data_IF_693452742725
#
_entry.id   IF_693452742725
#
_cell.length_a   1.000
_cell.length_b   1.000
_cell.length_c   1.000
_cell.angle_alpha   90.00
_cell.angle_beta   90.00
_cell.angle_gamma   90.00
#
_symmetry.space_group_name_H-M   'P 1'
#
loop_
_entity.id
_entity.type
_entity.pdbx_description
1 polymer ?
#
# COMPACT_ATOMS: atom_id res chain seq x y z
N UNK A 1 -9.25 -23.74 -28.34
CA UNK A 1 -9.74 -23.00 -29.53
C UNK A 1 -8.99 -21.98 -30.18
N UNK A 2 -8.39 -21.36 -29.73
CA UNK A 2 -7.24 -20.57 -31.04
C UNK A 2 -6.07 -20.99 -31.50
N UNK A 3 -6.15 -22.09 -31.26
CA UNK A 3 -5.06 -22.90 -31.94
C UNK A 3 -5.77 -24.02 -33.27
N UNK A 4 -7.05 -22.98 -33.56
CA UNK A 4 -7.46 -23.48 -35.16
C UNK A 4 -7.31 -22.45 -35.83
N UNK A 5 -7.07 -21.44 -35.77
CA UNK A 5 -5.71 -20.25 -36.42
C UNK A 5 -4.95 -20.80 -37.57
N UNK A 6 -4.26 -21.99 -36.96
CA UNK A 6 -3.09 -22.48 -37.76
C UNK A 6 -2.13 -21.22 -37.93
N UNK A 7 -1.84 -20.19 -37.29
CA UNK A 7 -1.21 -19.41 -37.86
C UNK A 7 -1.84 -18.39 -39.27
N UNK A 8 -2.87 -18.71 -39.69
CA UNK A 8 -3.36 -17.58 -40.58
C UNK A 8 -3.83 -16.09 -40.10
N UNK A 9 -3.42 -15.18 -40.71
CA UNK A 9 -3.45 -13.71 -40.15
C UNK A 9 -5.16 -13.71 -39.95
N UNK A 10 -6.03 -14.28 -39.41
CA UNK A 10 -7.54 -14.33 -38.92
C UNK A 10 -7.62 -14.18 -37.76
N UNK A 11 -8.43 -13.26 -37.24
CA UNK A 11 -8.56 -12.74 -35.71
C UNK A 11 -9.45 -13.80 -35.18
N UNK A 12 -10.19 -14.60 -35.71
CA UNK A 12 -10.61 -15.73 -35.40
C UNK A 12 -11.70 -17.05 -35.93
N UNK A 13 -11.33 -18.03 -36.13
CA UNK A 13 -12.43 -19.06 -36.99
C UNK A 13 -13.74 -18.61 -36.15
N UNK A 14 -14.27 -18.78 -35.13
CA UNK A 14 -15.25 -18.81 -34.48
C UNK A 14 -15.72 -17.19 -33.61
N UNK A 15 -17.11 -16.93 -33.39
CA UNK A 15 -17.31 -15.88 -33.05
C UNK A 15 -16.96 -15.46 -31.73
N UNK A 16 -16.79 -17.08 -30.69
CA UNK A 16 -16.12 -16.63 -29.68
C UNK A 16 -14.81 -17.28 -29.25
N UNK A 17 -14.05 -16.85 -30.11
CA UNK A 17 -12.28 -17.48 -29.92
C UNK A 17 -12.25 -15.69 -29.63
N UNK A 18 -12.20 -15.39 -28.59
CA UNK A 18 -11.04 -14.54 -28.53
C UNK A 18 -10.34 -14.86 -27.28
N UNK A 19 -8.90 -14.78 -27.63
CA UNK A 19 -7.58 -14.80 -26.53
C UNK A 19 -7.80 -13.71 -25.28
N UNK A 20 -8.89 -13.90 -24.38
CA UNK A 20 -8.82 -13.10 -23.26
C UNK A 20 -7.61 -13.16 -22.20
N UNK A 21 -6.87 -14.15 -22.12
CA UNK A 21 -5.61 -14.47 -21.46
C UNK A 21 -4.46 -13.21 -22.16
N UNK A 22 -4.24 -12.84 -23.46
CA UNK A 22 -3.02 -12.07 -23.88
C UNK A 22 -3.96 -10.43 -22.90
N UNK A 23 -5.35 -9.99 -22.96
CA UNK A 23 -5.94 -9.15 -22.91
C UNK A 23 -5.95 -8.59 -21.01
N UNK A 24 -5.94 -10.31 -20.55
CA UNK A 24 -6.24 -10.00 -18.88
C UNK A 24 -4.96 -9.96 -18.58
N UNK A 25 -3.62 -10.32 -19.37
CA UNK A 25 -2.44 -10.27 -18.75
C UNK A 25 -2.09 -9.09 -18.24
N UNK A 26 -2.24 -7.80 -18.89
CA UNK A 26 -2.17 -6.57 -18.89
C UNK A 26 -2.83 -6.12 -17.27
N UNK A 27 -3.64 -6.39 -17.09
CA UNK A 27 -4.34 -6.04 -15.35
C UNK A 27 -4.12 -7.04 -14.62
N UNK A 28 -3.86 -8.43 -14.83
CA UNK A 28 -3.56 -9.75 -13.99
C UNK A 28 -2.09 -9.91 -13.79
N UNK A 29 -1.97 -10.38 -12.00
CA UNK A 29 -0.10 -10.65 -12.09
C UNK A 29 -0.08 -11.95 -12.53
N UNK A 30 -1.29 -13.35 -13.17
CA UNK A 30 -1.51 -14.28 -13.57
C UNK A 30 -2.59 -14.67 -14.33
N UNK A 31 -2.34 -14.67 -15.97
CA UNK A 31 -3.52 -14.86 -16.71
C UNK A 31 -2.72 -16.40 -17.84
N UNK A 32 -3.74 -17.29 -17.84
CA UNK A 32 -3.16 -18.37 -18.07
C UNK A 32 -4.93 -18.93 -18.80
N UNK A 33 -4.29 -19.84 -20.04
CA UNK A 33 -5.71 -20.99 -20.24
C UNK A 33 -4.96 -22.19 -20.26
N UNK A 34 -6.13 -23.01 -19.31
CA UNK A 34 -5.62 -24.42 -19.50
C UNK A 34 -5.94 -25.16 -20.39
N UNK A 35 -4.60 -25.78 -21.13
CA UNK A 35 -4.23 -26.34 -22.16
C UNK A 35 -4.20 -27.76 -21.99
N UNK A 36 -3.94 -28.62 -21.04
CA UNK A 36 -4.42 -29.80 -20.64
C UNK A 36 -4.99 -29.78 -19.26
N UNK A 37 -6.44 -30.89 -19.22
CA UNK A 37 -6.98 -31.12 -18.26
C UNK A 37 -6.65 -31.19 -16.95
N UNK A 38 -5.48 -32.11 -16.82
CA UNK A 38 -4.27 -32.32 -15.97
C UNK A 38 -3.33 -31.61 -14.75
N UNK A 39 -3.52 -30.12 -15.55
CA UNK A 39 -2.74 -29.25 -15.14
C UNK A 39 -3.76 -28.16 -14.41
N UNK A 40 -5.02 -28.99 -13.77
CA UNK A 40 -5.82 -27.83 -13.60
C UNK A 40 -5.48 -27.80 -12.23
N UNK A 41 -5.31 -28.53 -12.09
CA UNK A 41 -4.68 -28.54 -10.09
C UNK A 41 -3.55 -27.51 -9.95
N UNK A 42 -2.53 -27.91 -10.62
CA UNK A 42 -1.23 -26.87 -10.42
C UNK A 42 -2.06 -25.38 -10.59
N UNK A 43 -2.49 -25.24 -12.09
CA UNK A 43 -2.93 -23.69 -12.37
C UNK A 43 -3.36 -22.95 -11.13
N UNK A 44 -4.58 -24.21 -10.53
CA UNK A 44 -5.40 -22.88 -9.65
C UNK A 44 -5.03 -22.43 -8.39
N UNK A 45 -4.00 -23.54 -7.91
CA UNK A 45 -2.92 -23.26 -6.54
C UNK A 45 -1.99 -22.27 -6.83
N UNK A 46 -1.30 -22.15 -8.14
CA UNK A 46 -0.68 -21.20 -8.19
C UNK A 46 -1.37 -19.56 -8.79
N UNK A 47 -2.43 -19.96 -9.17
CA UNK A 47 -3.20 -18.30 -9.55
C UNK A 47 -3.40 -17.89 -8.08
N UNK A 48 -4.07 -18.75 -7.49
CA UNK A 48 -4.09 -18.73 -5.96
C UNK A 48 -2.94 -17.98 -4.82
N UNK A 49 -2.00 -18.84 -4.94
CA UNK A 49 -0.54 -18.11 -4.65
C UNK A 49 -0.65 -16.73 -5.22
N UNK A 50 -0.01 -16.80 -6.47
CA UNK A 50 0.30 -15.49 -7.33
C UNK A 50 -1.23 -14.28 -6.57
N UNK A 51 -2.35 -14.65 -6.18
CA UNK A 51 -3.40 -13.33 -5.97
C UNK A 51 -3.25 -12.94 -4.62
N UNK A 52 -2.38 -14.10 -3.89
CA UNK A 52 -2.78 -13.87 -2.58
C UNK A 52 -1.27 -13.57 -1.77
N UNK A 53 -0.21 -13.16 -2.02
CA UNK A 53 1.23 -13.30 -1.79
C UNK A 53 1.80 -11.81 -2.49
N UNK A 54 2.93 -11.31 -1.89
CA UNK A 54 3.48 -10.12 -1.94
C UNK A 54 2.69 -8.95 -2.21
N UNK A 55 2.65 -8.13 -3.47
CA UNK A 55 1.84 -7.88 -3.93
C UNK A 55 0.43 -8.09 -4.83
N UNK A 56 -0.34 -8.12 -3.51
CA UNK A 56 -1.95 -8.94 -3.86
C UNK A 56 -2.06 -8.47 -4.93
N UNK A 57 -3.28 -9.14 -5.69
CA UNK A 57 -3.26 -8.72 -7.35
C UNK A 57 -4.57 -9.70 -8.05
N UNK A 58 -5.32 -9.50 -9.08
CA UNK A 58 -6.17 -11.01 -9.65
C UNK A 58 -5.10 -11.52 -10.54
N UNK A 59 -5.74 -12.89 -10.41
CA UNK A 59 -4.67 -13.69 -11.36
C UNK A 59 -6.38 -14.16 -12.27
N UNK A 60 -6.18 -14.29 -13.59
CA UNK A 60 -7.04 -15.00 -14.48
C UNK A 60 -6.88 -16.38 -14.83
N UNK A 61 -7.90 -17.17 -14.76
CA UNK A 61 -7.86 -18.27 -15.09
C UNK A 61 -8.72 -18.48 -16.53
N UNK A 62 -8.44 -19.13 -17.54
CA UNK A 62 -9.70 -19.31 -18.68
C UNK A 62 -9.34 -20.82 -19.05
N UNK A 63 -10.79 -21.56 -18.71
CA UNK A 63 -10.82 -23.15 -18.61
C UNK A 63 -11.66 -23.60 -19.99
N UNK A 64 -11.54 -23.79 -21.10
CA UNK A 64 -12.54 -24.32 -22.03
C UNK A 64 -13.59 -25.15 -21.76
N UNK A 65 -14.39 -24.64 -22.37
CA UNK A 65 -15.46 -25.30 -21.96
C UNK A 65 -15.72 -26.86 -22.30
N UNK A 66 -14.88 -27.66 -23.12
CA UNK A 66 -14.77 -28.60 -23.80
C UNK A 66 -13.44 -29.53 -22.43
N UNK A 67 -12.74 -28.81 -21.76
CA UNK A 67 -12.42 -29.05 -20.27
C UNK A 67 -12.97 -29.33 -19.52
N UNK A 68 -13.80 -28.47 -19.24
CA UNK A 68 -15.22 -28.50 -18.20
C UNK A 68 -16.00 -29.70 -18.01
N UNK A 69 -16.17 -30.39 -18.95
CA UNK A 69 -17.13 -31.40 -18.91
C UNK A 69 -16.43 -32.89 -18.97
N UNK A 70 -14.74 -32.76 -18.32
CA UNK A 70 -14.35 -33.95 -18.76
C UNK A 70 -14.14 -34.87 -17.18
N UNK A 71 -14.37 -36.01 -17.47
CA UNK A 71 -13.72 -36.53 -15.99
C UNK A 71 -12.09 -36.76 -15.96
N UNK A 72 -11.71 -36.61 -15.21
CA UNK A 72 -10.11 -36.59 -15.03
C UNK A 72 -10.26 -37.40 -13.45
N UNK A 73 -8.98 -37.79 -13.94
CA UNK A 73 -7.80 -39.06 -12.36
C UNK A 73 -7.45 -37.85 -11.60
N UNK A 74 -7.84 -37.46 -9.99
CA UNK A 74 -7.57 -36.78 -9.30
C UNK A 74 -6.64 -36.80 -8.28
N UNK A 75 -6.24 -38.31 -8.33
CA UNK A 75 -5.18 -38.48 -7.19
C UNK A 75 -3.62 -38.64 -7.43
N UNK A 76 -3.16 -38.45 -9.12
CA UNK A 76 -2.22 -37.91 -9.49
C UNK A 76 -1.76 -36.74 -10.04
N UNK A 77 -2.90 -35.58 -9.65
CA UNK A 77 -2.37 -34.28 -10.52
C UNK A 77 -1.19 -33.66 -9.61
N UNK A 78 -0.33 -33.53 -10.23
CA UNK A 78 0.87 -32.13 -10.14
C UNK A 78 -0.19 -30.94 -9.49
N UNK A 79 0.40 -30.65 -8.19
CA UNK A 79 0.38 -29.83 -7.22
C UNK A 79 1.34 -28.49 -8.02
N UNK A 80 0.91 -27.08 -7.25
CA UNK A 80 2.48 -26.43 -7.32
C UNK A 80 2.79 -26.04 -5.89
N UNK A 81 4.40 -25.64 -6.17
CA UNK A 81 5.29 -25.74 -4.62
C UNK A 81 5.22 -24.30 -5.10
N UNK A 82 5.18 -23.24 -4.20
CA UNK A 82 5.32 -22.20 -3.98
C UNK A 82 6.59 -21.52 -4.07
N UNK A 83 7.83 -22.38 -4.14
CA UNK A 83 9.50 -22.17 -3.95
C UNK A 83 9.74 -22.37 -5.64
N UNK A 84 8.73 -22.80 -6.29
CA UNK A 84 8.77 -22.61 -7.79
C UNK A 84 9.10 -20.66 -8.34
N UNK A 85 8.36 -20.50 -7.66
CA UNK A 85 8.41 -18.98 -7.52
C UNK A 85 9.43 -18.32 -7.18
N UNK A 86 10.94 -17.92 -7.99
CA UNK A 86 11.46 -17.03 -7.40
C UNK A 86 11.27 -16.13 -6.38
N UNK A 87 11.81 -16.82 -5.12
CA UNK A 87 11.34 -15.97 -4.09
C UNK A 87 11.29 -14.33 -4.33
N UNK A 88 10.44 -13.54 -4.26
CA UNK A 88 10.73 -11.54 -3.68
C UNK A 88 11.34 -11.90 -3.04
N UNK A 89 13.35 -11.37 -2.96
CA UNK A 89 13.99 -11.70 -2.07
C UNK A 89 13.45 -10.25 -0.89
N UNK A 90 12.70 -10.55 -0.09
CA UNK A 90 12.38 -10.41 0.79
C UNK A 90 13.89 -9.73 1.76
N UNK A 91 14.18 -8.36 1.67
CA UNK A 91 15.07 -8.26 2.53
C UNK A 91 14.55 -7.79 3.72
N UNK A 92 15.34 -8.19 5.33
CA UNK A 92 14.86 -7.98 6.33
C UNK A 92 15.29 -6.52 6.82
N UNK A 93 13.74 -5.88 7.14
CA UNK A 93 14.81 -4.38 7.33
C UNK A 93 15.90 -4.04 8.31
N UNK A 94 16.71 -2.99 7.85
CA UNK A 94 17.93 -2.83 9.13
C UNK A 94 17.62 -2.21 9.80
N UNK A 95 18.08 -2.53 11.05
CA UNK A 95 17.61 -1.79 12.62
C UNK A 95 17.81 -0.26 12.41
N UNK A 96 19.13 0.02 11.51
CA UNK A 96 19.39 1.34 11.37
C UNK A 96 18.29 2.24 10.53
N UNK A 97 17.86 1.59 9.55
CA UNK A 97 17.07 2.28 8.72
C UNK A 97 15.52 2.46 9.91
N UNK A 98 14.83 1.90 10.62
CA UNK A 98 14.31 2.26 11.28
C UNK A 98 14.89 3.14 12.44
N UNK A 99 15.32 2.83 12.87
CA UNK A 99 16.37 3.90 13.75
C UNK A 99 16.67 5.39 13.22
N UNK A 100 16.65 5.34 12.06
CA UNK A 100 16.62 6.85 11.23
C UNK A 100 15.52 7.38 10.72
N UNK A 101 14.33 6.50 10.33
CA UNK A 101 12.98 7.20 10.57
C UNK A 101 12.29 7.49 11.98
N UNK A 102 12.72 7.10 12.81
CA UNK A 102 11.85 7.42 14.51
C UNK A 102 12.93 8.46 14.46
N UNK A 103 14.65 9.05 14.45
CA UNK A 103 14.74 9.88 14.12
C UNK A 103 14.64 11.21 13.98
N UNK A 104 14.28 11.17 12.23
CA UNK A 104 13.68 12.07 11.41
C UNK A 104 12.35 12.53 11.92
N UNK A 105 11.44 11.37 12.09
CA UNK A 105 10.03 11.80 12.93
C UNK A 105 10.12 12.69 14.47
N UNK A 106 10.84 12.44 15.84
CA UNK A 106 11.73 13.15 16.62
C UNK A 106 11.94 14.68 16.35
N UNK A 107 12.69 14.82 14.77
CA UNK A 107 13.23 16.20 14.40
C UNK A 107 12.36 16.83 14.05
N UNK A 108 11.34 16.44 12.91
CA UNK A 108 10.40 16.46 12.44
C UNK A 108 9.30 18.14 13.20
N UNK A 109 8.79 18.86 12.65
CA UNK A 109 8.27 19.95 13.13
C UNK A 109 7.14 19.45 12.83
N UNK A 110 6.45 19.44 11.67
CA UNK A 110 5.26 19.21 11.26
C UNK A 110 4.82 17.95 10.31
N UNK A 111 5.51 16.74 10.92
CA UNK A 111 4.76 15.22 10.57
C UNK A 111 3.80 15.38 9.88
N UNK A 112 3.87 14.19 9.23
CA UNK A 112 2.19 13.51 8.46
C UNK A 112 2.42 12.06 8.79
N UNK A 113 1.63 11.32 9.05
CA UNK A 113 1.38 9.92 8.86
C UNK A 113 -0.01 9.67 7.54
N UNK A 114 0.88 9.00 6.20
CA UNK A 114 0.10 9.16 5.09
C UNK A 114 -0.54 7.73 5.28
N UNK A 115 -1.35 6.98 5.56
CA UNK A 115 -1.81 5.72 5.68
C UNK A 115 -2.17 5.13 4.29
N UNK A 116 -2.16 3.95 3.94
CA UNK A 116 -2.38 3.35 2.46
C UNK A 116 -3.11 2.19 2.34
N UNK A 117 -3.86 1.68 2.00
CA UNK A 117 -4.73 0.41 1.65
C UNK A 117 -3.89 -0.94 1.73
N UNK A 118 -2.83 -0.76 2.04
CA UNK A 118 -1.37 -1.74 1.91
C UNK A 118 -0.93 -2.04 3.48
N UNK A 119 -1.33 -1.10 4.32
CA UNK A 119 -1.55 -1.54 5.66
C UNK A 119 -2.19 -2.55 5.79
N UNK A 120 -3.74 -2.70 5.48
CA UNK A 120 -5.20 -3.57 5.65
C UNK A 120 -4.27 -4.96 5.52
N UNK A 121 -3.69 -5.20 3.58
CA UNK A 121 -3.64 -6.11 3.18
C UNK A 121 -2.47 -6.71 3.59
N UNK A 122 -1.63 -6.15 4.66
CA UNK A 122 -0.75 -6.75 5.17
C UNK A 122 -1.12 -7.44 6.21
N UNK A 123 -2.13 -6.97 7.04
CA UNK A 123 -2.93 -7.52 7.89
C UNK A 123 -2.30 -6.34 9.26
N UNK A 124 -1.38 -5.86 9.00
CA UNK A 124 -0.92 -4.72 9.88
C UNK A 124 -1.82 -3.33 10.15
N UNK A 125 -3.05 -3.34 10.88
CA UNK A 125 -4.38 -2.77 11.26
C UNK A 125 -3.69 -2.80 12.84
N UNK A 126 -3.21 -3.61 13.44
CA UNK A 126 -3.74 -3.31 15.25
C UNK A 126 -1.81 -2.61 15.10
N UNK A 127 -0.87 -2.83 14.24
CA UNK A 127 0.51 -2.41 14.28
C UNK A 127 0.25 -1.12 14.20
N UNK A 128 -0.88 -0.34 12.79
CA UNK A 128 -1.30 0.81 12.68
C UNK A 128 -1.75 1.20 13.83
N UNK A 129 -2.78 0.58 14.66
CA UNK A 129 -3.49 1.00 15.53
C UNK A 129 -2.41 1.84 16.70
N UNK A 130 -1.66 0.74 17.18
CA UNK A 130 -0.57 0.79 18.11
C UNK A 130 0.42 2.02 17.68
N UNK A 131 1.08 1.63 16.62
CA UNK A 131 1.81 2.93 16.07
C UNK A 131 0.99 4.79 15.76
N UNK A 132 -0.28 4.54 15.97
CA UNK A 132 -0.48 6.06 15.82
C UNK A 132 -0.90 6.21 17.13
N UNK A 133 -1.20 5.15 18.32
CA UNK A 133 -1.15 5.67 19.49
C UNK A 133 -0.10 6.21 20.46
N UNK A 134 1.39 5.57 19.86
CA UNK A 134 2.81 5.74 20.50
C UNK A 134 3.07 6.89 19.75
N UNK A 135 3.04 7.55 18.59
CA UNK A 135 3.90 8.49 18.09
C UNK A 135 2.90 9.77 17.65
N UNK A 136 1.65 9.43 18.47
CA UNK A 136 0.73 10.80 18.02
C UNK A 136 0.99 11.44 17.06
N UNK A 137 0.98 10.97 15.61
CA UNK A 137 0.89 11.73 14.37
C UNK A 137 -0.38 12.57 13.80
N UNK A 138 -0.38 13.48 13.39
CA UNK A 138 -1.57 13.33 12.75
C UNK A 138 -1.89 12.48 11.23
N UNK A 139 -2.68 12.12 10.97
CA UNK A 139 -3.55 10.42 10.31
C UNK A 139 -3.51 11.51 9.52
N UNK A 140 -3.20 11.18 7.72
CA UNK A 140 -3.91 11.26 6.80
C UNK A 140 -4.42 9.84 5.88
N UNK A 141 -5.47 9.77 5.74
CA UNK A 141 -5.58 8.64 4.26
C UNK A 141 -5.56 9.11 2.97
N UNK A 142 -5.21 7.63 2.37
CA UNK A 142 -5.82 7.62 1.19
C UNK A 142 -7.11 7.15 0.79
N UNK A 143 -8.24 7.32 0.11
CA UNK A 143 -9.78 7.25 -0.63
C UNK A 143 -10.20 5.59 -0.37
N UNK A 144 -8.75 4.95 -0.41
CA UNK A 144 -9.11 3.75 -0.89
C UNK A 144 -8.78 3.16 0.57
N UNK A 145 -8.29 3.48 1.95
CA UNK A 145 -8.19 3.35 3.42
C UNK A 145 -8.81 4.43 3.71
N UNK A 146 -9.67 4.96 3.94
CA UNK A 146 -10.68 5.36 5.18
C UNK A 146 -11.00 4.83 5.97
N UNK A 147 -11.45 3.82 6.47
CA UNK A 147 -11.51 2.76 7.44
C UNK A 147 -10.74 2.11 7.84
N UNK A 148 -9.33 2.60 7.98
CA UNK A 148 -8.18 2.16 8.84
C UNK A 148 -8.48 3.46 10.69
N UNK A 149 -9.08 3.80 10.33
CA UNK A 149 -8.95 4.94 11.43
C UNK A 149 -10.22 5.72 11.29
N UNK A 150 -11.17 5.71 12.41
CA UNK A 150 -12.52 6.41 12.67
C UNK A 150 -12.27 8.00 12.57
N UNK A 151 -13.64 8.14 11.82
CA UNK A 151 -13.16 10.28 11.89
C UNK A 151 -13.39 10.82 12.85
N UNK A 152 -13.76 10.36 14.07
CA UNK A 152 -14.04 10.96 15.35
C UNK A 152 -12.42 11.09 16.11
N UNK A 153 -11.99 10.46 15.89
CA UNK A 153 -10.54 9.68 16.35
C UNK A 153 -9.33 11.37 16.03
N UNK A 154 -8.75 11.43 17.30
CA UNK A 154 -8.35 13.18 17.31
C UNK A 154 -7.12 13.62 16.40
N UNK A 155 -6.64 12.43 15.98
CA UNK A 155 -5.21 12.27 15.38
C UNK A 155 -5.99 12.50 13.97
N UNK A 156 -7.06 11.83 13.64
CA UNK A 156 -6.97 11.46 12.01
C UNK A 156 -7.64 13.03 11.50
N UNK A 157 -7.37 13.76 10.31
CA UNK A 157 -6.98 15.09 9.44
C UNK A 157 -7.84 14.93 8.84
N UNK A 158 -8.17 13.54 7.69
CA UNK A 158 -8.90 13.40 7.04
C UNK A 158 -7.95 12.59 5.84
N UNK A 159 -8.68 12.61 4.06
CA UNK A 159 -8.51 12.56 3.31
C UNK A 159 -7.45 13.16 2.51
N UNK A 160 -6.24 12.67 1.69
CA UNK A 160 -5.41 13.30 1.01
C UNK A 160 -5.48 12.91 -0.43
N UNK A 161 -5.54 13.59 -1.41
CA UNK A 161 -5.31 13.57 -3.02
C UNK A 161 -6.40 14.57 -3.52
N UNK A 162 -6.46 14.05 -4.92
CA UNK A 162 -7.81 14.63 -5.79
C UNK A 162 -9.39 14.57 -4.95
N UNK A 163 -9.36 13.43 -4.82
CA UNK A 163 -10.67 13.25 -4.13
C UNK A 163 -10.61 13.13 -2.67
N UNK A 164 -9.61 13.93 -1.90
CA UNK A 164 -9.48 14.01 -0.42
C UNK A 164 -10.23 15.62 -0.09
N UNK A 165 -10.05 15.41 1.66
CA UNK A 165 -10.83 16.50 2.20
C UNK A 165 -9.91 17.96 2.27
N UNK A 166 -10.39 18.77 2.33
CA UNK A 166 -9.16 20.30 2.60
C UNK A 166 -8.45 20.22 3.76
N UNK A 167 -8.83 19.48 4.71
CA UNK A 167 -7.88 19.47 6.01
C UNK A 167 -6.93 18.43 5.83
N UNK A 168 -7.04 17.37 5.09
CA UNK A 168 -5.93 16.44 4.81
C UNK A 168 -5.20 17.02 3.78
N UNK A 169 -5.45 17.18 2.80
CA UNK A 169 -4.66 18.15 1.98
C UNK A 169 -3.61 19.67 2.10
N UNK A 170 -4.61 20.15 3.36
CA UNK A 170 -3.71 21.01 3.86
C UNK A 170 -2.38 20.65 4.69
N UNK A 171 -2.86 19.70 5.23
CA UNK A 171 -1.90 18.68 6.23
C UNK A 171 -0.61 18.21 5.42
N UNK A 172 -0.82 17.77 4.23
CA UNK A 172 0.15 16.99 3.68
C UNK A 172 0.91 17.99 2.67
N UNK A 173 0.53 19.19 2.36
CA UNK A 173 1.08 20.19 1.86
C UNK A 173 1.81 21.32 2.73
N UNK A 174 1.74 21.17 3.56
CA UNK A 174 2.39 21.82 4.89
C UNK A 174 3.56 20.93 5.61
N UNK A 175 3.18 19.72 5.84
CA UNK A 175 3.76 19.15 5.99
C UNK A 175 5.55 19.09 5.67
N UNK A 176 6.71 18.75 6.86
CA UNK A 176 7.73 19.21 6.61
C UNK A 176 8.39 17.18 6.97
N UNK A 177 7.32 16.48 7.08
CA UNK A 177 7.61 15.35 7.24
C UNK A 177 6.88 14.20 6.29
N UNK A 178 6.70 13.41 5.97
CA UNK A 178 5.47 12.69 5.55
C UNK A 178 6.22 11.37 5.30
N UNK A 179 5.66 10.45 6.02
CA UNK A 179 5.95 8.90 6.46
C UNK A 179 4.38 8.23 5.71
N UNK A 180 4.92 7.80 4.55
CA UNK A 180 3.46 6.97 3.71
C UNK A 180 4.06 5.74 3.63
N UNK A 181 3.40 5.04 4.57
CA UNK A 181 2.94 3.68 4.86
C UNK A 181 2.21 2.55 4.02
N UNK A 182 2.41 1.82 2.99
CA UNK A 182 1.65 0.98 2.29
C UNK A 182 0.39 2.02 1.44
N UNK A 183 0.61 2.84 1.17
CA UNK A 183 0.58 3.62 0.24
C UNK A 183 1.45 4.51 -1.31
N UNK A 184 0.92 3.77 -2.17
CA UNK A 184 1.83 4.05 -3.43
C UNK A 184 1.52 5.20 -3.71
N UNK A 185 1.23 6.12 -3.36
CA UNK A 185 1.04 7.79 -3.56
C UNK A 185 0.85 7.83 -5.30
N UNK A 186 -0.10 7.16 -5.88
CA UNK A 186 -0.72 7.33 -7.00
C UNK A 186 -1.31 8.77 -7.37
N UNK A 187 -1.70 8.94 -8.55
CA UNK A 187 -1.72 10.41 -9.17
C UNK A 187 -2.92 10.92 -8.90
N UNK A 188 -3.56 9.79 -8.16
CA UNK A 188 -5.20 10.56 -7.12
C UNK A 188 -4.90 10.93 -5.82
N UNK A 189 -3.72 10.70 -4.88
CA UNK A 189 -3.31 11.32 -3.86
C UNK A 189 -2.38 12.26 -4.34
N UNK A 190 -1.19 12.44 -5.24
CA UNK A 190 -0.43 13.61 -5.44
C UNK A 190 -0.65 14.59 -6.46
N UNK A 191 -1.72 14.07 -7.39
CA UNK A 191 -2.37 14.95 -8.21
C UNK A 191 -1.74 15.02 -9.28
N UNK A 192 -2.37 15.24 -10.34
CA UNK A 192 -0.93 15.95 -11.80
C UNK A 192 0.12 16.71 -11.90
N UNK A 193 0.11 17.77 -10.75
CA UNK A 193 0.95 18.09 -10.69
C UNK A 193 2.22 18.08 -9.61
N UNK A 194 2.33 16.65 -9.80
CA UNK A 194 3.27 16.03 -8.29
C UNK A 194 4.56 16.71 -8.43
N UNK A 195 5.06 17.83 -9.53
CA UNK A 195 6.29 18.32 -8.74
C UNK A 195 5.96 19.51 -7.68
N UNK A 196 4.81 19.83 -7.41
CA UNK A 196 4.22 21.05 -6.05
C UNK A 196 3.96 19.95 -4.82
N UNK A 197 3.78 18.95 -5.01
CA UNK A 197 2.61 18.08 -4.32
C UNK A 197 3.81 18.10 -2.49
N UNK A 198 3.64 18.28 -1.66
CA UNK A 198 4.42 17.98 -0.44
C UNK A 198 5.64 18.93 -0.65
N UNK A 199 5.79 20.10 -1.42
CA UNK A 199 7.44 20.77 -1.88
C UNK A 199 8.19 21.00 -0.94
N UNK A 200 7.81 20.74 0.46
CA UNK A 200 8.69 21.00 1.88
C UNK A 200 8.60 19.61 2.43
N UNK A 201 8.46 18.59 2.44
CA UNK A 201 8.24 17.45 3.10
C UNK A 201 9.29 16.74 2.53
N UNK A 202 10.12 16.34 3.06
CA UNK A 202 11.11 14.57 3.14
C UNK A 202 10.13 14.13 3.59
N UNK A 203 9.84 12.61 2.33
CA UNK A 203 9.32 11.89 2.21
C UNK A 203 9.98 10.53 2.34
N UNK A 204 9.37 10.17 3.39
CA UNK A 204 9.82 8.64 3.55
C UNK A 204 8.35 7.66 2.88
N UNK A 205 9.06 6.76 1.95
CA UNK A 205 7.74 5.83 1.49
C UNK A 205 8.42 4.12 1.90
N UNK A 206 7.15 3.42 2.32
CA UNK A 206 6.79 2.73 2.34
C UNK A 206 6.44 1.50 1.94
N UNK A 207 6.54 0.81 0.69
CA UNK A 207 6.19 0.00 -0.10
C UNK A 207 6.78 -1.53 -0.14
N UNK A 208 5.96 -2.42 -0.67
CA UNK A 208 5.90 -4.32 -0.67
C UNK A 208 6.45 -3.87 -1.68
N UNK A 209 6.52 -3.50 -2.78
CA UNK A 209 6.46 -3.24 -4.38
C UNK A 209 7.94 -2.45 -5.13
N UNK A 210 9.08 -2.51 -5.36
CA UNK A 210 10.19 -2.35 -5.48
C UNK A 210 9.99 -1.30 -6.59
N UNK A 211 9.12 -1.85 -7.65
CA UNK A 211 8.76 -0.90 -8.75
C UNK A 211 7.96 0.59 -8.66
N UNK A 212 7.39 0.61 -7.56
CA UNK A 212 6.17 1.57 -6.96
C UNK A 212 7.11 2.49 -6.24
N UNK A 213 8.87 2.18 -5.78
CA UNK A 213 9.75 2.88 -4.81
C UNK A 213 10.40 3.86 -5.91
N UNK A 214 10.27 3.27 -6.96
CA UNK A 214 11.39 4.05 -8.16
C UNK A 214 10.63 4.55 -9.25
N UNK A 215 8.93 4.92 -8.98
CA UNK A 215 8.78 6.11 -10.07
C UNK A 215 8.99 7.21 -10.22
N UNK A 216 9.60 7.94 -11.22
CA UNK A 216 9.86 8.97 -11.82
C UNK A 216 8.94 10.23 -11.47
N UNK A 217 7.78 10.14 -10.74
CA UNK A 217 6.49 10.90 -10.60
C UNK A 217 6.79 11.70 -9.29
N UNK A 218 7.55 11.00 -8.27
CA UNK A 218 7.86 11.73 -7.07
C UNK A 218 9.47 11.82 -6.55
N UNK A 219 9.48 12.69 -5.86
CA UNK A 219 10.37 12.71 -5.37
C UNK A 219 11.07 11.57 -3.69
N UNK A 220 11.42 11.01 -3.52
CA UNK A 220 10.73 9.97 -2.14
C UNK A 220 12.89 10.01 -1.69
N UNK A 221 13.02 11.12 -0.81
CA UNK A 221 14.26 10.91 0.14
C UNK A 221 14.27 9.41 0.65
N UNK A 222 13.79 8.55 1.45
CA UNK A 222 14.29 7.46 2.00
C UNK A 222 12.70 6.13 1.35
N UNK A 223 13.10 5.31 0.43
CA UNK A 223 12.38 4.63 -0.07
C UNK A 223 12.84 3.22 0.76
N UNK A 224 11.84 2.39 1.28
CA UNK A 224 11.85 1.31 2.44
C UNK A 224 11.17 0.50 1.36
N UNK A 225 11.62 -0.54 1.00
CA UNK A 225 10.59 -1.84 0.25
C UNK A 225 10.50 -2.58 1.60
N UNK A 226 9.72 -2.83 1.85
CA UNK A 226 9.68 -4.08 2.87
C UNK A 226 7.84 -4.32 3.05
N UNK A 227 7.21 -5.03 4.04
CA UNK A 227 5.72 -5.19 4.06
C UNK A 227 5.28 -3.69 5.30
N UNK A 228 4.05 -3.78 4.86
CA UNK A 228 3.69 -2.48 6.00
C UNK A 228 3.47 -3.36 7.42
N UNK A 229 3.00 -4.26 7.08
CA UNK A 229 2.71 -4.70 8.78
C UNK A 229 4.06 -4.93 9.95
N UNK A 230 5.42 -5.59 8.54
CA UNK A 230 6.67 -5.99 9.47
C UNK A 230 7.28 -4.49 9.91
N UNK A 231 7.27 -3.34 9.17
CA UNK A 231 7.55 -2.13 8.97
C UNK A 231 6.97 -1.57 10.16
N UNK A 232 5.65 -2.08 10.34
CA UNK A 232 5.06 -0.99 11.74
C UNK A 232 5.53 -1.89 12.83
N UNK A 233 5.86 -3.11 12.90
CA UNK A 233 5.89 -3.80 14.30
C UNK A 233 7.41 -3.25 14.59
N UNK A 234 8.30 -2.81 13.64
CA UNK A 234 9.49 -2.52 14.13
C UNK A 234 9.90 -1.41 14.88
N UNK A 235 8.97 -0.44 13.76
CA UNK A 235 8.91 1.03 14.69
C UNK A 235 8.65 0.61 16.32
N UNK A 236 7.50 0.01 16.06
CA UNK A 236 6.66 0.38 17.54
C UNK A 236 7.56 -0.35 18.70
N UNK A 237 8.30 -1.57 18.27
CA UNK A 237 9.34 -2.35 18.85
C UNK A 237 10.08 -1.45 19.60
N UNK A 238 10.92 -0.62 18.33
CA UNK A 238 12.01 0.27 18.87
C UNK A 238 11.51 1.05 19.46
N UNK A 239 9.92 1.96 18.90
CA UNK A 239 10.31 3.25 19.96
C UNK A 239 10.13 2.55 21.52
N UNK A 240 9.47 1.56 21.72
CA UNK A 240 9.30 1.23 22.91
C UNK A 240 10.58 0.64 23.83
N UNK A 241 11.36 0.24 23.35
CA UNK A 241 13.02 0.23 23.65
C UNK A 241 13.53 1.51 23.89
N UNK A 242 13.07 2.43 23.37
CA UNK A 242 14.11 3.94 23.51
C UNK A 242 13.44 4.55 24.13
N UNK A 243 12.20 4.35 24.59
CA UNK A 243 11.37 5.11 25.82
C UNK A 243 11.60 4.77 27.56
N UNK A 244 12.25 3.38 27.61
CA UNK A 244 13.21 2.78 28.44
C UNK A 244 14.17 3.57 28.28
N UNK A 245 15.00 4.36 27.80
CA UNK A 245 16.46 4.45 27.55
C UNK A 245 16.23 6.06 27.60
N UNK A 246 15.49 6.82 27.57
CA UNK A 246 15.10 8.55 27.37
C UNK A 246 14.94 9.50 28.28
N UNK A 247 15.22 8.73 29.60
CA UNK A 247 15.14 9.54 31.12
C UNK A 247 16.26 10.68 31.01
N UNK A 248 17.07 11.07 29.84
CA UNK A 248 18.19 11.49 29.74
C UNK A 248 18.33 13.14 29.13
N UNK A 249 17.39 13.30 27.99
CA UNK A 249 17.16 14.51 27.08
C UNK A 249 16.32 14.64 26.82
N UNK A 250 16.50 16.11 28.12
CA UNK A 250 15.09 16.60 28.20
C UNK A 250 15.16 18.09 27.07
N UNK A 251 16.27 18.77 27.00
CA UNK A 251 15.69 20.59 26.76
C UNK A 251 15.65 20.58 24.82
N UNK A 252 16.60 20.11 24.76
CA UNK A 252 16.18 20.21 22.64
C UNK A 252 14.96 19.54 22.02
N UNK A 253 14.22 18.64 23.28
CA UNK A 253 13.21 17.40 22.39
C UNK A 253 11.83 18.67 23.04
N UNK A 254 12.24 19.78 24.08
CA UNK A 254 11.07 20.44 24.39
C UNK A 254 9.96 21.03 23.47
N UNK A 255 11.07 21.59 22.57
CA UNK A 255 10.74 22.78 21.63
C UNK A 255 10.51 22.05 20.30
N UNK A 256 10.69 21.09 19.97
CA UNK A 256 10.18 20.11 18.60
C UNK A 256 8.69 19.68 19.14
N UNK A 257 8.93 19.00 20.48
CA UNK A 257 7.10 18.78 21.01
C UNK A 257 6.27 19.96 20.79
N UNK A 258 6.76 20.98 21.30
CA UNK A 258 5.86 22.23 21.38
C UNK A 258 5.05 22.86 20.22
N UNK A 259 6.43 22.05 19.31
CA UNK A 259 5.60 22.58 17.79
C UNK A 259 4.98 21.06 17.05
N UNK A 260 5.20 20.79 17.57
CA UNK A 260 4.50 18.89 16.92
C UNK A 260 2.71 19.31 17.48
N UNK A 261 3.12 19.84 18.95
CA UNK A 261 1.01 19.65 19.99
C UNK A 261 0.48 20.98 19.11
N UNK A 262 1.41 21.85 18.61
CA UNK A 262 1.20 23.23 17.85
C UNK A 262 0.74 22.74 16.23
N UNK A 263 1.27 22.16 15.65
CA UNK A 263 0.87 21.27 14.39
C UNK A 263 -0.14 20.14 14.41
N UNK A 264 -0.38 19.54 15.48
CA UNK A 264 -1.45 18.64 15.82
C UNK A 264 -2.65 19.57 15.60
N UNK A 265 -2.93 20.72 16.84
CA UNK A 265 -3.98 21.97 17.01
C UNK A 265 -4.27 22.59 15.91
N UNK A 266 -3.49 22.63 14.90
CA UNK A 266 -3.99 23.38 13.56
C UNK A 266 -4.25 22.10 12.70
N UNK A 267 -4.17 21.00 12.22
CA UNK A 267 -4.52 20.26 12.08
C UNK A 267 -5.88 20.03 12.23
N UNK A 268 -6.34 19.91 13.54
CA UNK A 268 -7.32 19.76 13.95
C UNK A 268 -8.74 20.96 13.92
N UNK A 269 -7.75 22.51 13.84
CA UNK A 269 -8.63 22.88 13.90
C UNK A 269 -8.97 23.27 12.02
N UNK A 270 -8.31 22.36 11.32
CA UNK A 270 -8.48 22.52 9.85
C UNK A 270 -9.73 21.69 9.29
N UNK A 271 -9.81 20.87 10.25
CA UNK A 271 -11.23 19.74 10.21
C UNK A 271 -12.07 20.53 10.41
N UNK A 272 -12.38 20.98 11.87
CA UNK A 272 -13.48 21.39 12.23
C UNK A 272 -14.28 22.35 11.53
N UNK A 273 -13.03 23.66 11.21
CA UNK A 273 -13.59 24.84 9.75
C UNK A 273 -13.74 24.25 8.69
N UNK A 274 -13.39 23.20 8.09
CA UNK A 274 -13.45 22.50 6.95
C UNK A 274 -14.23 21.28 7.05
N UNK A 275 -15.05 20.83 7.20
CA UNK A 275 -16.42 19.35 7.11
C UNK A 275 -16.31 19.34 5.92
N UNK A 276 -16.14 17.85 6.00
CA UNK A 276 -16.40 17.42 4.58
C UNK A 276 -18.17 17.31 4.34
N UNK A 277 -18.89 17.13 5.42
CA UNK A 277 -20.44 17.46 5.40
C UNK A 277 -21.15 18.51 6.25
N UNK A 278 -22.24 18.91 6.25
CA UNK A 278 -22.47 20.40 6.86
C UNK A 278 -23.74 20.06 6.57
N UNK A 279 -24.65 20.63 7.96
CA UNK A 279 -26.08 19.58 8.34
C UNK A 279 -26.94 20.81 7.28
N UNK A 280 -26.73 21.35 6.31
CA UNK A 280 -27.55 21.43 4.91
C UNK A 280 -27.55 20.69 4.19
N UNK A 281 -26.78 19.11 4.24
CA UNK A 281 -26.64 18.40 3.33
C UNK A 281 -27.42 17.13 3.77
N UNK A 282 -28.02 16.97 4.68
CA UNK A 282 -28.79 16.02 5.11
C UNK A 282 -30.30 16.21 4.66
#
# INVERSE_FOLDING_TARGET
>A
MQQFTNGLPIRAVGDQEFDITKAAASMCKYAVMLEKPEDIRYILERAYHLATTGRRGPSWVDIPVDFQGLVIETEHLRGYHPAEENAECRTPIEESTIEEVLERIKHAKRPVFYAGNGIRLSGGYEEFRRFVDQMQLPVVTGWDSIDLIEDTHPLYVGRGGIMGDRAGNFAVQNADLILAVGNRLSIRQVGYNWKSWAREAYVIMVDIDPAELKKTTLHVELPICADACEFLAAMNRKEAELCCEEEKKVMEQEEVLKKQMAWRSRCAEWKQKYPVTTERQW
#
